data_IF_696488366170
#
_entry.id   IF_696488366170
#
_cell.length_a   1.000
_cell.length_b   1.000
_cell.length_c   1.000
_cell.angle_alpha   90.00
_cell.angle_beta   90.00
_cell.angle_gamma   90.00
#
_symmetry.space_group_name_H-M   'P 1'
#
loop_
_entity.id
_entity.type
_entity.pdbx_description
1 polymer ?
#
# COMPACT_ATOMS: atom_id res chain seq x y z
N UNK A 1 16.75 -1.84 -5.65
CA UNK A 1 16.66 -0.51 -5.04
C UNK A 1 15.85 -1.07 -3.71
N UNK A 2 16.54 -1.69 -2.41
CA UNK A 2 15.66 -2.45 -1.30
C UNK A 2 15.73 -1.28 -0.53
N UNK A 3 14.44 -0.53 -1.18
CA UNK A 3 13.79 0.71 -0.04
C UNK A 3 12.88 0.05 0.71
N UNK A 4 13.45 -0.36 2.31
CA UNK A 4 12.32 -0.94 3.25
C UNK A 4 10.94 0.47 3.18
N UNK A 5 9.35 -0.03 3.42
CA UNK A 5 9.07 1.25 2.90
C UNK A 5 9.18 1.78 4.50
N UNK A 6 8.80 3.22 4.57
CA UNK A 6 9.01 4.02 5.90
C UNK A 6 7.70 3.35 6.70
N UNK A 7 7.98 3.40 7.78
CA UNK A 7 6.78 2.80 9.21
C UNK A 7 6.17 4.17 9.50
N UNK A 8 4.89 3.87 9.40
CA UNK A 8 3.39 5.12 9.91
C UNK A 8 3.40 6.26 9.14
N UNK A 9 4.03 6.17 7.58
CA UNK A 9 3.65 7.20 6.65
C UNK A 9 3.48 6.37 5.58
N UNK A 10 2.51 7.35 5.03
CA UNK A 10 2.31 7.43 3.40
C UNK A 10 3.43 6.96 2.30
N UNK A 11 3.71 6.12 1.86
CA UNK A 11 4.83 6.27 0.53
C UNK A 11 3.84 5.72 -0.62
N UNK A 12 4.56 5.77 -1.98
CA UNK A 12 4.08 5.98 -3.31
C UNK A 12 4.94 4.10 -3.10
N UNK A 13 3.61 3.24 -4.11
CA UNK A 13 4.24 2.35 -4.45
C UNK A 13 4.75 2.13 -5.51
N UNK A 14 6.48 1.14 -5.25
CA UNK A 14 6.91 1.26 -6.35
C UNK A 14 5.96 0.53 -7.76
N UNK A 15 5.05 0.17 -7.71
CA UNK A 15 4.04 -0.54 -8.93
C UNK A 15 3.29 0.55 -9.44
N UNK A 16 3.47 1.94 -8.90
CA UNK A 16 3.06 3.56 -9.50
C UNK A 16 4.06 3.83 -10.61
N UNK A 17 3.30 4.14 -11.88
CA UNK A 17 4.16 4.27 -13.38
C UNK A 17 3.20 5.73 -13.51
N UNK A 18 4.20 6.58 -13.95
CA UNK A 18 3.94 8.08 -13.99
C UNK A 18 2.68 8.62 -15.08
N UNK A 19 1.89 7.11 -15.59
CA UNK A 19 0.47 7.14 -16.56
C UNK A 19 -0.63 6.81 -15.83
N UNK A 20 -0.22 5.87 -14.82
CA UNK A 20 -1.60 4.84 -14.46
C UNK A 20 -2.01 5.00 -12.75
N UNK A 21 -2.57 4.91 -12.24
CA UNK A 21 -3.04 4.60 -11.12
C UNK A 21 -2.17 4.86 -9.65
N UNK A 22 -1.69 5.62 -9.20
CA UNK A 22 -0.60 6.13 -8.40
C UNK A 22 -1.35 6.12 -6.71
N UNK A 23 -0.77 4.91 -6.41
CA UNK A 23 -1.18 4.15 -4.73
C UNK A 23 -0.18 4.69 -4.17
N UNK A 24 -0.51 5.02 -3.37
CA UNK A 24 0.43 5.05 -1.82
C UNK A 24 -0.51 4.36 -0.48
N UNK A 25 1.07 4.02 -0.04
CA UNK A 25 0.62 2.74 1.09
C UNK A 25 1.02 3.04 2.30
N UNK A 26 0.62 2.54 3.85
CA UNK A 26 0.59 2.99 5.23
C UNK A 26 0.93 1.87 5.68
N UNK A 27 2.12 1.74 6.60
CA UNK A 27 1.69 0.57 7.27
C UNK A 27 2.88 0.95 8.88
N UNK A 28 2.03 -0.03 9.55
CA UNK A 28 2.58 0.38 11.23
C UNK A 28 2.58 -0.73 11.68
N UNK A 29 2.16 -1.75 11.15
CA UNK A 29 2.70 -3.30 11.69
C UNK A 29 1.65 -3.80 12.37
N UNK A 30 0.45 -2.96 12.31
CA UNK A 30 -0.68 -3.66 12.88
C UNK A 30 -1.93 -3.30 11.77
N UNK A 31 -1.61 -2.15 11.14
CA UNK A 31 -2.78 -2.09 9.68
C UNK A 31 -1.82 -1.16 8.96
N UNK A 32 -2.69 -1.52 7.63
CA UNK A 32 -2.38 -0.91 6.53
C UNK A 32 -3.41 -0.16 5.55
N UNK A 33 -2.66 0.65 5.30
CA UNK A 33 -3.81 2.17 4.90
C UNK A 33 -3.15 1.57 3.30
N UNK A 34 -4.04 1.92 2.61
CA UNK A 34 -4.26 1.95 0.54
C UNK A 34 -4.98 3.32 0.38
N UNK A 35 -4.30 3.86 -0.44
CA UNK A 35 -5.40 5.41 -0.91
C UNK A 35 -4.45 5.76 -2.44
N UNK A 36 -5.36 6.22 -2.70
CA UNK A 36 -4.83 7.42 -4.48
C UNK A 36 -4.16 8.44 -4.20
N UNK A 37 -2.93 8.02 -4.83
CA UNK A 37 -1.67 9.13 -4.43
C UNK A 37 -2.38 10.63 -4.76
N UNK A 38 -3.12 10.62 -5.85
CA UNK A 38 -3.59 12.12 -6.89
C UNK A 38 -4.62 12.53 -6.14
N UNK A 39 -5.21 11.62 -4.96
CA UNK A 39 -6.48 12.27 -3.95
C UNK A 39 -5.95 11.55 -2.43
N UNK A 40 -5.22 12.56 -2.05
CA UNK A 40 -5.01 12.15 -0.84
C UNK A 40 -5.48 12.75 0.24
N UNK A 41 -6.57 12.92 -0.32
CA UNK A 41 -7.66 13.50 0.90
C UNK A 41 -9.08 12.51 0.74
N UNK A 42 -9.13 12.28 -0.13
CA UNK A 42 -10.00 11.04 -0.54
C UNK A 42 -10.68 10.05 0.28
N UNK A 43 -11.04 8.76 -0.02
CA UNK A 43 -11.40 7.38 0.31
C UNK A 43 -10.49 6.77 0.66
N UNK A 44 -9.97 6.15 1.99
CA UNK A 44 -8.86 5.28 2.29
C UNK A 44 -9.47 3.63 2.14
N UNK A 45 -8.47 2.83 2.23
CA UNK A 45 -8.98 1.77 2.46
C UNK A 45 -7.85 1.09 3.58
N UNK A 46 -8.46 0.54 4.63
CA UNK A 46 -7.98 -0.10 5.98
C UNK A 46 -8.11 -1.29 6.24
N UNK A 47 -7.06 -1.93 6.30
CA UNK A 47 -6.86 -3.75 6.65
C UNK A 47 -6.15 -3.71 7.73
N UNK A 48 -6.84 -5.12 8.74
CA UNK A 48 -5.70 -5.20 10.06
C UNK A 48 -3.89 -5.82 9.07
N UNK A 49 -2.89 -6.01 9.70
CA UNK A 49 -2.06 -6.40 8.91
C UNK A 49 -1.77 -7.85 9.04
N UNK A 50 -2.37 -8.58 9.65
CA UNK A 50 -2.87 -9.69 9.15
C UNK A 50 -3.47 -10.08 8.46
N UNK A 51 -4.90 -9.73 8.43
CA UNK A 51 -5.32 -9.89 6.59
C UNK A 51 -4.35 -9.32 5.57
N UNK A 52 -3.85 -8.32 5.18
CA UNK A 52 -2.99 -8.29 4.86
C UNK A 52 -1.72 -9.24 4.40
N UNK A 53 -1.42 -9.59 5.36
CA UNK A 53 0.35 -10.55 4.84
C UNK A 53 -0.49 -11.98 4.48
N UNK A 54 -1.96 -12.44 5.10
CA UNK A 54 -2.20 -13.57 4.29
C UNK A 54 -2.68 -13.24 2.72
N UNK A 55 -3.43 -12.10 2.61
CA UNK A 55 -3.32 -11.41 1.05
C UNK A 55 -1.93 -11.80 0.81
N UNK A 56 -0.91 -11.36 1.05
CA UNK A 56 0.21 -10.82 0.31
C UNK A 56 0.81 -12.46 0.61
N UNK A 57 0.99 -13.55 0.91
CA UNK A 57 1.21 -15.00 1.08
C UNK A 57 0.26 -15.97 0.17
N UNK A 58 -0.98 -15.14 0.03
CA UNK A 58 -1.96 -16.06 -1.17
C UNK A 58 -1.57 -15.87 -2.77
N UNK A 59 -0.55 -14.99 -2.96
CA UNK A 59 0.09 -14.65 -4.07
C UNK A 59 -0.94 -14.89 -5.46
N UNK A 60 -2.13 -14.53 -4.87
CA UNK A 60 -3.62 -13.80 -5.82
C UNK A 60 -3.40 -12.59 -6.85
N UNK A 61 -2.18 -11.60 -6.18
CA UNK A 61 -1.60 -10.75 -6.67
C UNK A 61 -0.60 -10.51 -7.71
N UNK A 62 -0.29 -11.75 -7.93
CA UNK A 62 1.15 -11.91 -9.36
C UNK A 62 0.19 -12.58 -10.51
N UNK A 63 -0.22 -11.27 -10.87
CA UNK A 63 -0.89 -11.38 -12.24
C UNK A 63 0.47 -10.78 -13.54
#
# INVERSE_FOLDING_TARGET
>A
MNSQPPVRQWYKSSRSSNAADCVEVYQDGTRVGVRDSKNPGGPELWFRGEAWDAFLESGIWKA
#
